data_IF_472037061217
#
_entry.id   IF_472037061217
#
_cell.length_a   1.000
_cell.length_b   1.000
_cell.length_c   1.000
_cell.angle_alpha   90.00
_cell.angle_beta   90.00
_cell.angle_gamma   90.00
#
_symmetry.space_group_name_H-M   'P 1'
#
loop_
_entity.id
_entity.type
_entity.pdbx_description
1 polymer ?
#
# COMPACT_ATOMS: atom_id res chain seq x y z
N UNK A 1 25.41 14.54 20.62
CA UNK A 1 25.53 13.01 21.60
C UNK A 1 25.20 12.19 20.24
N UNK A 2 25.90 11.35 19.92
CA UNK A 2 25.61 10.99 18.91
C UNK A 2 25.10 9.23 18.46
N UNK A 3 23.53 9.58 17.97
CA UNK A 3 22.78 8.07 17.96
C UNK A 3 23.46 7.31 16.54
N UNK A 4 24.02 6.26 16.85
CA UNK A 4 24.53 5.45 16.04
C UNK A 4 23.48 4.67 15.30
N UNK A 5 22.79 4.52 13.99
CA UNK A 5 21.59 2.96 13.41
C UNK A 5 22.42 1.90 13.03
N UNK A 6 21.65 1.06 13.98
CA UNK A 6 22.08 -0.35 13.70
C UNK A 6 21.78 -0.98 12.93
N UNK A 7 22.16 -1.43 11.60
CA UNK A 7 21.07 -2.05 10.67
C UNK A 7 20.97 -3.61 10.84
N UNK A 8 20.36 -4.20 11.42
CA UNK A 8 19.64 -5.74 11.82
C UNK A 8 19.56 -6.31 10.56
N UNK A 9 20.92 -6.87 9.90
CA UNK A 9 20.54 -8.12 9.28
C UNK A 9 20.20 -9.26 9.40
N UNK A 10 18.96 -10.00 9.17
CA UNK A 10 18.53 -11.04 9.62
C UNK A 10 18.38 -12.35 8.08
N UNK A 11 20.14 -12.97 8.40
CA UNK A 11 19.92 -14.59 7.58
C UNK A 11 19.41 -15.39 7.93
N UNK A 12 18.03 -15.88 7.21
CA UNK A 12 17.89 -17.06 7.59
C UNK A 12 17.91 -18.16 6.27
N UNK A 13 19.13 -18.82 6.85
CA UNK A 13 19.48 -20.48 5.79
C UNK A 13 18.62 -21.52 6.38
N UNK A 14 17.90 -22.24 6.02
CA UNK A 14 17.24 -23.47 6.09
C UNK A 14 17.13 -24.05 4.77
N UNK A 15 18.62 -25.42 5.05
CA UNK A 15 18.55 -26.42 4.14
C UNK A 15 17.87 -27.48 4.94
N UNK A 16 16.52 -28.06 3.87
CA UNK A 16 16.23 -29.58 4.43
C UNK A 16 16.63 -30.59 3.25
N UNK A 17 16.75 -31.86 4.25
CA UNK A 17 17.15 -32.81 2.79
C UNK A 17 16.13 -33.54 2.54
N UNK A 18 16.17 -34.07 1.48
CA UNK A 18 15.15 -35.30 0.88
C UNK A 18 14.74 -36.27 1.53
N UNK A 19 13.60 -36.54 1.70
CA UNK A 19 14.30 -38.96 2.28
C UNK A 19 13.29 -38.98 0.69
N UNK A 20 13.94 -39.70 -0.61
CA UNK A 20 13.57 -40.49 -1.12
C UNK A 20 13.05 -42.02 -0.42
N UNK A 21 11.64 -42.03 -0.54
CA UNK A 21 10.71 -43.24 -0.35
C UNK A 21 11.11 -44.36 -1.26
N UNK A 22 11.26 -45.60 -1.43
CA UNK A 22 11.05 -46.67 -2.28
C UNK A 22 9.83 -47.36 -2.32
N UNK A 23 9.21 -47.01 -3.19
CA UNK A 23 7.81 -47.78 -3.51
C UNK A 23 8.10 -49.23 -3.61
N UNK A 24 7.17 -50.17 -2.89
CA UNK A 24 7.34 -52.19 -3.36
C UNK A 24 6.70 -52.10 -4.68
N UNK A 25 7.07 -53.26 -5.31
CA UNK A 25 7.08 -53.91 -6.96
C UNK A 25 5.42 -53.67 -7.01
N UNK A 26 5.14 -53.44 -8.09
CA UNK A 26 4.10 -53.60 -8.71
C UNK A 26 3.87 -55.13 -9.13
N UNK A 27 2.77 -56.12 -8.41
CA UNK A 27 2.16 -57.52 -8.93
C UNK A 27 1.47 -57.05 -10.47
N UNK A 28 1.51 -58.01 -11.11
CA UNK A 28 0.35 -58.24 -12.57
C UNK A 28 -0.32 -58.50 -12.41
N UNK A 29 -1.58 -58.02 -12.14
CA UNK A 29 -2.87 -59.14 -12.98
C UNK A 29 -4.04 -58.04 -12.01
N UNK A 30 -4.53 -57.71 -13.30
CA UNK A 30 -6.35 -57.82 -13.74
C UNK A 30 -6.81 -56.40 -14.52
N UNK A 31 -6.53 -56.37 -15.38
CA UNK A 31 -7.07 -55.57 -16.95
C UNK A 31 -8.79 -55.84 -16.56
N UNK A 32 -9.23 -55.13 -15.54
CA UNK A 32 -10.72 -54.67 -16.03
C UNK A 32 -10.93 -53.39 -15.87
N UNK A 33 -11.42 -53.13 -17.10
CA UNK A 33 -11.70 -52.03 -17.75
C UNK A 33 -13.13 -51.09 -16.61
N UNK A 34 -12.34 -50.02 -15.51
CA UNK A 34 -13.08 -49.74 -14.75
C UNK A 34 -14.13 -48.89 -15.88
N UNK A 35 -15.44 -48.56 -15.12
CA UNK A 35 -16.80 -47.78 -16.24
C UNK A 35 -15.50 -46.95 -16.05
N UNK A 36 -15.44 -45.88 -17.38
CA UNK A 36 -15.10 -44.45 -17.23
C UNK A 36 -16.36 -43.99 -16.59
N UNK A 37 -15.75 -43.51 -15.17
CA UNK A 37 -16.49 -42.26 -15.09
C UNK A 37 -16.59 -41.32 -15.73
N UNK A 38 -17.41 -40.66 -16.08
CA UNK A 38 -18.11 -39.50 -17.04
C UNK A 38 -17.41 -38.53 -16.26
N UNK A 39 -16.63 -37.82 -15.50
CA UNK A 39 -16.61 -36.92 -14.92
C UNK A 39 -17.18 -35.73 -15.77
N UNK A 40 -18.23 -35.36 -14.92
CA UNK A 40 -18.57 -34.13 -15.06
C UNK A 40 -17.84 -32.77 -14.91
N UNK A 41 -17.03 -32.59 -16.14
CA UNK A 41 -16.54 -31.85 -15.93
C UNK A 41 -17.24 -30.21 -15.88
N UNK A 42 -17.57 -29.68 -14.76
CA UNK A 42 -18.29 -28.45 -14.79
C UNK A 42 -17.38 -27.64 -14.76
N UNK A 43 -16.89 -27.01 -16.09
CA UNK A 43 -16.51 -25.80 -16.15
C UNK A 43 -16.45 -24.57 -15.02
N UNK A 44 -15.41 -24.85 -14.06
CA UNK A 44 -15.46 -23.51 -13.23
C UNK A 44 -14.91 -22.33 -13.79
N UNK A 45 -15.69 -21.44 -14.60
CA UNK A 45 -14.90 -20.05 -14.89
C UNK A 45 -14.32 -19.17 -13.34
N UNK A 46 -13.37 -18.85 -13.44
CA UNK A 46 -12.73 -18.07 -12.04
C UNK A 46 -12.44 -16.53 -13.45
N UNK A 47 -12.74 -15.07 -12.49
CA UNK A 47 -12.73 -14.19 -12.90
C UNK A 47 -12.06 -13.42 -12.22
N UNK A 48 -10.93 -12.87 -12.73
CA UNK A 48 -9.86 -12.02 -12.36
C UNK A 48 -10.86 -10.41 -12.19
N UNK A 49 -11.09 -9.95 -11.26
CA UNK A 49 -12.10 -9.05 -11.28
C UNK A 49 -11.16 -7.52 -10.95
N UNK A 50 -9.83 -7.70 -10.06
CA UNK A 50 -9.14 -6.92 -10.70
C UNK A 50 -8.51 -6.33 -11.97
N UNK A 51 -7.96 -7.40 -12.39
CA UNK A 51 -7.75 -7.26 -14.14
C UNK A 51 -9.00 -7.24 -14.64
N UNK A 52 -10.16 -7.22 -14.32
CA UNK A 52 -11.42 -6.72 -15.05
C UNK A 52 -11.49 -4.83 -14.92
N UNK A 53 -11.32 -4.58 -13.59
CA UNK A 53 -11.67 -3.24 -13.45
C UNK A 53 -10.51 -2.44 -14.16
N UNK A 54 -8.94 -3.05 -14.18
CA UNK A 54 -8.14 -2.55 -14.51
C UNK A 54 -7.91 -2.22 -15.52
N UNK A 55 -8.55 -3.15 -16.69
CA UNK A 55 -9.01 -3.39 -18.28
C UNK A 55 -9.80 -2.72 -18.70
N UNK A 56 -10.65 -2.65 -18.09
CA UNK A 56 -12.08 -1.16 -18.49
C UNK A 56 -11.93 0.03 -19.09
N UNK A 57 -12.88 0.20 -19.65
CA UNK A 57 -13.04 1.74 -19.85
C UNK A 57 -12.93 2.48 -18.46
N UNK A 58 -13.77 2.23 -17.87
CA UNK A 58 -14.08 2.86 -15.70
C UNK A 58 -12.87 2.40 -15.53
N UNK A 59 -12.36 1.70 -15.27
CA UNK A 59 -11.12 1.60 -14.40
C UNK A 59 -9.92 2.28 -14.35
N UNK A 60 -9.89 2.38 -16.45
CA UNK A 60 -8.87 3.20 -17.06
C UNK A 60 -9.23 4.71 -16.90
N UNK A 61 -10.19 5.25 -16.96
CA UNK A 61 -10.79 6.74 -16.12
C UNK A 61 -10.62 6.63 -15.04
N UNK A 62 -10.79 6.33 -13.83
CA UNK A 62 -10.89 6.21 -12.53
C UNK A 62 -9.46 6.41 -12.01
N UNK A 63 -8.05 5.80 -12.56
CA UNK A 63 -6.84 5.29 -12.42
C UNK A 63 -6.71 6.48 -12.76
N UNK A 64 -6.67 7.03 -13.97
CA UNK A 64 -6.17 9.16 -14.59
C UNK A 64 -6.78 9.49 -13.67
N UNK A 65 -7.96 9.79 -12.82
CA UNK A 65 -8.51 10.77 -12.09
C UNK A 65 -7.94 10.62 -10.80
N UNK A 66 -7.05 9.33 -10.47
CA UNK A 66 -6.85 9.47 -8.93
C UNK A 66 -5.32 9.50 -9.15
N UNK A 67 -4.91 9.28 -10.12
CA UNK A 67 -3.40 9.70 -10.69
C UNK A 67 -2.94 11.13 -10.74
N UNK A 68 -4.18 11.72 -10.94
CA UNK A 68 -3.90 13.49 -11.24
C UNK A 68 -4.31 14.07 -9.76
N UNK A 69 -5.40 13.34 -8.91
CA UNK A 69 -5.32 14.32 -7.87
C UNK A 69 -4.29 13.84 -6.84
N UNK A 70 -3.78 12.56 -7.38
CA UNK A 70 -2.01 12.45 -5.94
C UNK A 70 -1.08 13.17 -6.55
N UNK A 71 -0.86 13.39 -8.13
CA UNK A 71 -0.04 14.32 -8.55
C UNK A 71 -0.19 15.49 -7.92
N UNK A 72 -1.33 15.88 -7.78
CA UNK A 72 -1.95 17.63 -6.91
C UNK A 72 -1.37 17.13 -5.58
N UNK A 73 -1.64 16.42 -4.81
CA UNK A 73 -1.50 16.40 -3.60
C UNK A 73 0.34 15.96 -2.99
N UNK A 74 0.85 15.88 -4.25
CA UNK A 74 2.22 15.56 -4.12
C UNK A 74 2.93 16.80 -4.31
N UNK A 75 2.07 17.93 -5.36
CA UNK A 75 2.81 19.50 -5.20
C UNK A 75 2.21 20.10 -4.05
N UNK A 76 1.18 19.95 -3.78
CA UNK A 76 0.73 20.49 -2.64
C UNK A 76 1.32 20.13 -1.19
N UNK A 77 1.98 19.09 -1.20
CA UNK A 77 3.01 18.72 0.28
C UNK A 77 4.41 19.28 0.04
N UNK A 78 4.82 19.35 -0.77
CA UNK A 78 6.19 20.02 -1.33
C UNK A 78 5.97 21.34 -1.09
N UNK A 79 4.68 22.15 -1.66
CA UNK A 79 4.86 23.68 -1.20
C UNK A 79 4.57 23.76 0.36
N UNK A 80 3.83 22.74 0.91
CA UNK A 80 3.83 22.74 2.59
C UNK A 80 4.92 22.24 3.05
N UNK A 81 5.94 21.49 3.06
CA UNK A 81 7.04 21.65 3.53
C UNK A 81 8.16 22.64 2.73
N UNK A 82 8.01 23.32 1.88
CA UNK A 82 8.78 24.87 1.62
C UNK A 82 8.76 25.48 2.96
N UNK A 83 7.27 25.88 2.91
CA UNK A 83 6.93 26.99 3.80
C UNK A 83 7.34 26.36 4.98
N UNK A 84 7.05 25.29 5.91
CA UNK A 84 7.71 24.69 7.08
C UNK A 84 8.75 24.83 7.43
N UNK A 85 9.73 24.17 6.69
CA UNK A 85 10.88 24.46 6.59
C UNK A 85 11.53 26.10 6.37
N UNK A 86 11.06 27.27 6.41
CA UNK A 86 10.94 28.49 6.09
C UNK A 86 10.91 29.17 7.47
N UNK A 87 10.13 28.61 7.92
CA UNK A 87 8.92 29.31 9.36
C UNK A 87 10.00 28.67 10.48
N UNK A 88 11.11 27.18 10.51
CA UNK A 88 11.66 26.85 11.17
C UNK A 88 13.00 27.83 10.85
N UNK A 89 13.37 27.80 10.16
CA UNK A 89 14.52 29.00 9.47
C UNK A 89 14.59 30.30 10.53
N UNK A 90 13.26 30.73 10.11
CA UNK A 90 12.87 32.06 10.86
C UNK A 90 13.10 31.96 12.13
N UNK A 91 12.52 30.95 12.83
CA UNK A 91 12.46 30.63 14.06
C UNK A 91 14.26 30.44 15.05
N UNK A 92 14.29 29.63 14.34
CA UNK A 92 15.88 29.52 14.63
C UNK A 92 16.63 30.74 14.68
N UNK A 93 16.24 31.76 13.57
CA UNK A 93 17.28 33.03 13.62
C UNK A 93 16.35 34.14 14.76
N UNK A 94 14.91 34.09 14.90
CA UNK A 94 14.78 34.89 16.43
C UNK A 94 15.08 34.10 17.89
N UNK A 95 15.44 32.65 17.85
CA UNK A 95 16.17 32.20 18.75
C UNK A 95 17.22 32.90 19.74
N UNK A 96 17.88 33.97 19.51
CA UNK A 96 18.99 34.94 19.59
C UNK A 96 18.45 35.75 19.96
N UNK A 97 17.04 36.71 19.69
CA UNK A 97 16.92 37.71 19.98
C UNK A 97 15.77 37.81 20.70
N UNK A 98 14.97 36.42 21.07
CA UNK A 98 13.48 36.51 21.84
C UNK A 98 14.07 36.16 23.23
N UNK A 99 13.31 36.35 24.30
CA UNK A 99 13.57 36.03 25.43
C UNK A 99 13.10 34.27 25.37
N UNK A 100 13.91 33.32 26.61
CA UNK A 100 13.48 32.14 26.63
C UNK A 100 11.83 31.35 26.97
N UNK A 101 11.21 32.70 27.23
CA UNK A 101 9.82 32.38 27.25
C UNK A 101 8.77 32.40 26.25
N UNK A 102 9.03 33.69 25.60
CA UNK A 102 8.55 34.12 24.11
C UNK A 102 8.68 32.69 23.16
N UNK A 103 10.31 32.87 23.15
CA UNK A 103 10.42 31.60 22.29
C UNK A 103 10.13 30.37 22.30
N UNK A 104 9.72 29.80 23.47
CA UNK A 104 8.80 28.38 23.64
C UNK A 104 7.13 29.09 22.91
N UNK A 105 6.98 29.56 23.49
CA UNK A 105 5.60 30.08 22.84
C UNK A 105 5.59 29.71 21.07
N UNK A 106 6.41 30.37 20.67
CA UNK A 106 6.57 30.29 19.16
C UNK A 106 6.95 28.99 18.70
N UNK A 107 7.63 28.19 19.55
CA UNK A 107 8.11 26.75 19.13
C UNK A 107 6.83 25.98 19.36
N UNK A 108 6.47 25.79 20.74
CA UNK A 108 4.81 25.29 20.74
C UNK A 108 3.84 25.31 19.70
N UNK A 109 3.55 26.71 19.47
CA UNK A 109 2.86 27.17 18.09
C UNK A 109 3.15 26.47 16.42
N UNK A 110 4.26 26.30 16.64
CA UNK A 110 5.09 25.61 15.61
C UNK A 110 5.13 24.37 15.45
N UNK A 111 5.47 23.99 16.35
CA UNK A 111 4.95 21.93 17.07
C UNK A 111 3.83 21.59 16.62
N UNK A 112 2.33 22.51 17.11
CA UNK A 112 1.22 22.29 16.41
C UNK A 112 0.97 22.33 15.19
N UNK A 113 1.31 23.79 14.63
CA UNK A 113 0.97 23.32 13.28
C UNK A 113 1.71 22.00 12.24
N UNK A 114 2.86 22.09 12.90
CA UNK A 114 3.30 20.44 11.92
C UNK A 114 2.66 19.19 12.39
N UNK A 115 2.25 19.04 13.47
CA UNK A 115 1.25 18.19 13.70
C UNK A 115 -0.53 17.97 13.12
N UNK A 116 -0.62 19.34 13.33
CA UNK A 116 -2.07 19.55 12.41
C UNK A 116 -1.78 19.37 11.15
N UNK A 117 -0.44 19.71 10.12
CA UNK A 117 -0.51 19.39 8.88
C UNK A 117 -0.26 18.04 8.35
N UNK A 118 0.41 17.72 9.46
CA UNK A 118 1.04 16.12 9.17
C UNK A 118 -0.34 15.40 9.26
N UNK A 119 -1.68 15.53 10.23
CA UNK A 119 -2.74 15.01 10.03
C UNK A 119 -3.92 15.25 8.99
N UNK A 120 -3.44 16.23 8.49
CA UNK A 120 -4.85 16.71 7.30
C UNK A 120 -3.82 16.23 6.30
N UNK A 121 -2.47 16.19 5.92
CA UNK A 121 -2.64 15.76 4.98
C UNK A 121 -2.26 14.22 4.89
N UNK A 122 -2.13 12.79 6.14
CA UNK A 122 -2.60 11.92 6.07
C UNK A 122 -3.90 11.53 5.63
N UNK A 123 -4.76 12.79 6.09
CA UNK A 123 -6.69 12.80 6.32
C UNK A 123 -6.57 12.45 4.14
N UNK A 124 -6.00 13.53 3.28
CA UNK A 124 -5.94 13.59 2.22
C UNK A 124 -5.78 12.27 1.36
N UNK A 125 -4.50 11.68 2.00
CA UNK A 125 -4.01 10.28 1.22
C UNK A 125 -5.04 9.13 2.17
N UNK A 126 -5.39 9.27 2.63
CA UNK A 126 -6.38 8.02 3.40
C UNK A 126 -7.94 8.32 1.93
N UNK A 127 -8.38 9.19 2.36
CA UNK A 127 -9.59 9.96 0.95
C UNK A 127 -9.20 9.55 0.20
N UNK A 128 -8.15 9.45 -0.64
CA UNK A 128 -7.66 9.22 -1.99
C UNK A 128 -8.17 7.85 -2.60
N UNK A 129 -7.03 7.39 -1.49
CA UNK A 129 -7.08 5.35 -1.37
C UNK A 129 -8.67 4.86 -1.41
N UNK A 130 -9.55 5.79 -0.46
CA UNK A 130 -10.59 5.34 0.10
C UNK A 130 -12.12 5.60 -1.37
N UNK A 131 -11.39 6.52 -2.35
CA UNK A 131 -11.80 7.14 -3.35
C UNK A 131 -11.92 5.98 -4.56
N UNK A 132 -10.57 5.38 -4.36
CA UNK A 132 -10.27 4.60 -5.58
C UNK A 132 -11.23 3.10 -5.06
N UNK A 133 -11.26 2.71 -3.69
CA UNK A 133 -11.47 1.37 -3.57
C UNK A 133 -13.23 1.53 -3.60
N UNK A 134 -13.60 2.43 -3.67
CA UNK A 134 -15.55 3.14 -3.60
C UNK A 134 -15.38 3.13 -4.83
N UNK A 135 -14.89 3.04 -5.82
CA UNK A 135 -15.21 3.06 -7.42
C UNK A 135 -14.86 1.46 -7.97
N UNK A 136 -13.74 0.72 -7.35
CA UNK A 136 -13.98 -0.56 -8.16
C UNK A 136 -15.27 -1.21 -7.24
N UNK A 137 -15.69 -0.99 -5.91
CA UNK A 137 -16.55 -1.64 -5.41
C UNK A 137 -17.84 -1.34 -6.77
N UNK A 138 -17.80 0.30 -6.76
CA UNK A 138 -19.20 0.45 -7.81
C UNK A 138 -19.30 -0.54 -9.13
N UNK A 139 -17.84 -0.53 -9.75
CA UNK A 139 -17.90 -1.26 -10.69
C UNK A 139 -18.02 -2.85 -10.66
N UNK A 140 -17.57 -3.29 -9.47
CA UNK A 140 -17.77 -5.00 -9.45
C UNK A 140 -19.55 -5.14 -8.63
N UNK A 141 -20.51 -4.17 -8.40
CA UNK A 141 -21.79 -4.29 -8.10
C UNK A 141 -22.41 -3.88 -9.51
N UNK A 142 -22.01 -2.88 -10.57
CA UNK A 142 -22.57 -2.90 -11.69
C UNK A 142 -22.28 -4.00 -12.87
N UNK A 143 -21.34 -4.76 -12.95
CA UNK A 143 -21.07 -6.16 -13.51
C UNK A 143 -22.25 -7.10 -13.14
N UNK A 144 -22.58 -7.77 -14.56
CA UNK A 144 -23.70 -8.22 -14.41
C UNK A 144 -23.65 -10.03 -13.94
N UNK A 145 -24.25 -10.62 -13.45
CA UNK A 145 -23.87 -12.03 -12.89
C UNK A 145 -23.68 -12.67 -13.83
#
# INVERSE_FOLDING_TARGET
MRRAFIPLVMMLAGAAPGLAQQGPLADPQTNTPAPARGGVISPVLTIDSERLFRDSAFGQRVSREIEAQSEELAAENREIEAALEAEERELTEKRSQLKPAQFRLLADAFDEKVQRTRAEQAAKNRALSEALDLERERFLAAAPE
#
